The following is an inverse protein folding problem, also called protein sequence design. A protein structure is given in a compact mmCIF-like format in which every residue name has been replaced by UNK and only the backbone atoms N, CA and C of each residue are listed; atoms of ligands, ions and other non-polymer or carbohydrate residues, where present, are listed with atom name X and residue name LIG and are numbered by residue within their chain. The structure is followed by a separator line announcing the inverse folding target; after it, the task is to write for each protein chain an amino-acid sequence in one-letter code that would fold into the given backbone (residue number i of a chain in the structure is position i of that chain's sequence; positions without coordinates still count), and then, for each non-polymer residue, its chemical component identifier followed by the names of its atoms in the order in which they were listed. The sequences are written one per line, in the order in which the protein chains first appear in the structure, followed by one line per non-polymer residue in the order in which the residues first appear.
data_IF_117529728830
#
_entry.id   IF_117529728830
#
_cell.length_a   1.000
_cell.length_b   1.000
_cell.length_c   1.000
_cell.angle_alpha   90.00
_cell.angle_beta   90.00
_cell.angle_gamma   90.00
#
_symmetry.space_group_name_H-M   'P 1'
#
loop_
_entity.id
_entity.type
_entity.pdbx_description
1 polymer ?
#
# COMPACT_ATOMS: atom_id res chain seq x y z
N UNK A 1 -5.09 -24.10 -81.07
CA UNK A 1 -5.79 -24.04 -79.32
C UNK A 1 -4.83 -23.23 -78.46
N UNK A 2 -4.86 -22.31 -78.31
CA UNK A 2 -3.65 -21.17 -77.10
C UNK A 2 -4.63 -21.17 -76.43
N UNK A 3 -3.50 -21.91 -75.06
CA UNK A 3 -4.14 -21.59 -73.54
C UNK A 3 -3.16 -20.02 -73.35
N UNK A 4 -3.73 -19.30 -72.80
CA UNK A 4 -3.06 -18.14 -72.13
C UNK A 4 -3.64 -17.91 -70.87
N UNK A 5 -2.30 -18.56 -70.04
CA UNK A 5 -2.53 -18.33 -68.50
C UNK A 5 -2.16 -16.82 -67.93
N UNK A 6 -3.49 -16.39 -67.49
CA UNK A 6 -3.29 -14.97 -66.57
C UNK A 6 -2.63 -15.25 -65.18
N UNK A 7 -1.54 -14.64 -65.23
CA UNK A 7 -0.84 -14.48 -63.87
C UNK A 7 -1.40 -13.49 -62.79
N UNK A 8 -2.16 -14.24 -61.71
CA UNK A 8 -3.08 -13.11 -60.68
C UNK A 8 -1.83 -12.58 -59.95
N UNK A 9 -1.87 -11.65 -59.56
CA UNK A 9 -0.96 -10.86 -58.61
C UNK A 9 -1.37 -10.58 -57.64
N UNK A 10 -1.25 -11.66 -56.72
CA UNK A 10 -2.07 -11.05 -55.50
C UNK A 10 -1.23 -10.06 -54.27
N UNK A 11 -1.59 -8.87 -54.08
CA UNK A 11 -1.00 -8.19 -53.44
C UNK A 11 -1.20 -7.93 -51.54
N UNK A 12 0.05 -8.47 -51.29
CA UNK A 12 0.02 -8.77 -49.74
C UNK A 12 -0.22 -7.36 -49.39
N UNK A 13 -1.43 -7.35 -48.42
CA UNK A 13 -1.19 -5.94 -47.86
C UNK A 13 0.35 -5.61 -46.60
N UNK A 14 1.01 -4.98 -46.97
CA UNK A 14 2.26 -4.13 -46.07
C UNK A 14 1.10 -3.63 -44.73
N UNK A 15 1.54 -4.76 -43.49
CA UNK A 15 1.22 -4.21 -41.94
C UNK A 15 2.68 -3.19 -42.19
N UNK A 16 1.59 -1.85 -42.09
CA UNK A 16 2.32 -0.78 -41.63
C UNK A 16 2.97 -1.06 -40.03
N UNK A 17 4.10 -1.67 -39.55
CA UNK A 17 4.95 -1.63 -38.31
C UNK A 17 4.55 0.51 -37.87
N UNK A 18 3.64 0.38 -37.11
CA UNK A 18 3.26 1.52 -36.10
C UNK A 18 4.88 1.81 -35.87
N UNK A 19 5.50 2.92 -36.13
CA UNK A 19 6.78 3.12 -35.64
C UNK A 19 7.07 3.93 -34.45
N UNK A 20 7.15 3.31 -33.60
CA UNK A 20 7.51 3.82 -32.14
C UNK A 20 7.35 5.24 -32.17
N UNK A 21 6.25 6.00 -31.00
CA UNK A 21 5.89 7.26 -31.07
C UNK A 21 7.67 7.60 -30.55
N UNK A 22 8.30 8.48 -31.25
CA UNK A 22 9.46 9.65 -30.33
C UNK A 22 9.50 9.27 -28.55
N UNK A 23 10.44 8.97 -28.10
CA UNK A 23 10.42 9.02 -26.84
C UNK A 23 10.50 10.81 -26.64
N UNK A 24 9.05 10.66 -25.37
CA UNK A 24 9.12 11.64 -24.64
C UNK A 24 9.72 12.70 -24.02
N UNK A 25 10.06 13.86 -24.03
CA UNK A 25 11.37 14.59 -23.37
C UNK A 25 11.43 14.18 -22.00
N UNK A 26 13.16 13.90 -21.78
CA UNK A 26 12.82 13.42 -20.65
C UNK A 26 12.08 13.99 -19.30
N UNK A 27 12.06 13.54 -18.06
CA UNK A 27 11.89 14.28 -16.98
C UNK A 27 13.08 15.46 -16.90
N UNK A 28 12.37 16.47 -16.11
CA UNK A 28 12.91 17.67 -15.94
C UNK A 28 14.16 16.59 -14.93
N UNK A 29 15.40 17.94 -15.36
CA UNK A 29 16.60 16.88 -15.17
C UNK A 29 17.32 16.05 -15.36
N UNK A 30 17.13 14.74 -15.97
CA UNK A 30 18.13 13.88 -17.17
C UNK A 30 18.87 14.75 -18.06
N UNK A 31 19.96 14.63 -18.27
CA UNK A 31 20.87 14.85 -19.22
C UNK A 31 21.09 13.71 -19.66
N UNK A 32 20.69 13.28 -20.92
CA UNK A 32 21.57 12.15 -21.53
C UNK A 32 22.98 11.71 -21.09
N UNK A 33 23.42 11.04 -21.18
CA UNK A 33 24.75 10.81 -20.45
C UNK A 33 25.26 11.44 -19.84
N UNK A 34 24.96 12.39 -18.71
CA UNK A 34 25.17 13.07 -17.75
C UNK A 34 25.20 12.27 -15.94
N UNK A 35 26.08 12.23 -15.57
CA UNK A 35 26.11 11.70 -14.06
C UNK A 35 25.17 12.38 -13.34
N UNK A 36 24.71 12.01 -12.20
CA UNK A 36 24.00 12.79 -11.20
C UNK A 36 24.86 14.33 -10.91
N UNK A 37 24.63 15.42 -10.50
CA UNK A 37 25.38 16.24 -10.13
C UNK A 37 24.85 16.73 -8.70
N UNK A 38 25.46 16.84 -7.82
CA UNK A 38 25.54 16.80 -6.47
C UNK A 38 24.26 17.08 -5.67
N UNK A 39 23.50 18.38 -6.83
CA UNK A 39 22.17 19.35 -6.78
C UNK A 39 21.06 18.46 -7.13
N UNK A 40 21.23 17.20 -7.67
CA UNK A 40 20.62 16.58 -8.57
C UNK A 40 19.93 15.14 -7.35
N UNK A 41 21.09 14.82 -6.86
CA UNK A 41 21.34 14.05 -5.77
C UNK A 41 20.55 14.62 -4.29
N UNK A 42 20.48 15.56 -4.40
CA UNK A 42 19.65 16.58 -3.44
C UNK A 42 18.02 16.45 -3.86
N UNK A 43 17.58 16.78 -4.91
CA UNK A 43 16.24 16.82 -5.59
C UNK A 43 15.69 15.16 -5.31
N UNK A 44 16.78 14.45 -5.45
CA UNK A 44 16.19 13.23 -5.46
C UNK A 44 15.90 12.44 -3.76
N UNK A 45 16.52 12.94 -3.16
CA UNK A 45 16.19 12.44 -1.55
C UNK A 45 15.09 13.21 -0.66
N UNK A 46 14.32 12.61 -0.66
CA UNK A 46 13.38 12.88 0.09
C UNK A 46 13.50 13.93 1.77
N UNK A 47 13.51 14.96 2.07
CA UNK A 47 14.40 15.93 2.81
C UNK A 47 13.11 16.31 3.60
N UNK A 48 13.26 16.66 4.98
CA UNK A 48 12.52 17.52 5.71
C UNK A 48 13.22 18.62 6.45
N UNK A 49 12.67 19.91 6.06
CA UNK A 49 13.18 20.74 5.99
C UNK A 49 13.97 21.07 7.37
N UNK A 50 15.14 21.50 7.21
CA UNK A 50 15.51 21.87 8.93
C UNK A 50 15.73 20.45 9.93
N UNK A 51 15.19 19.20 9.45
CA UNK A 51 15.48 17.94 10.01
C UNK A 51 16.63 17.17 9.53
N UNK A 52 17.79 16.57 10.50
CA UNK A 52 18.10 15.28 10.17
C UNK A 52 17.69 14.47 9.35
N UNK A 53 18.03 13.53 8.72
CA UNK A 53 16.99 12.40 8.47
C UNK A 53 17.46 11.34 9.45
N UNK A 54 16.04 10.12 9.45
CA UNK A 54 15.81 9.71 10.73
C UNK A 54 17.56 8.51 11.13
N UNK A 55 17.47 8.77 10.34
CA UNK A 55 18.78 7.37 10.21
C UNK A 55 19.96 7.73 10.18
N UNK A 56 20.48 9.17 10.20
CA UNK A 56 21.46 10.20 10.05
C UNK A 56 22.45 9.44 11.68
N UNK A 57 23.28 9.40 11.89
CA UNK A 57 24.08 8.94 12.99
C UNK A 57 24.04 10.02 14.20
N UNK A 58 24.10 11.13 13.61
CA UNK A 58 23.74 12.40 14.52
C UNK A 58 22.44 12.68 15.29
N UNK A 59 20.96 12.31 14.24
CA UNK A 59 20.15 12.28 15.33
C UNK A 59 19.92 11.03 15.79
N UNK A 60 20.32 9.72 15.43
CA UNK A 60 20.45 9.09 16.45
C UNK A 60 20.80 8.78 17.62
N UNK A 61 22.08 9.75 17.76
CA UNK A 61 22.88 10.12 19.15
C UNK A 61 21.89 10.92 19.60
N UNK A 62 20.90 11.75 19.47
CA UNK A 62 20.37 12.48 20.25
C UNK A 62 19.80 12.10 21.48
N UNK A 63 20.05 12.55 22.38
CA UNK A 63 19.25 12.53 23.87
C UNK A 63 17.82 12.23 23.55
N UNK A 64 16.92 11.04 24.13
CA UNK A 64 15.82 11.44 24.37
C UNK A 64 14.98 10.32 25.49
N UNK A 65 13.85 10.87 25.52
CA UNK A 65 13.36 9.97 26.60
C UNK A 65 12.93 8.62 26.75
N UNK A 66 13.06 8.35 27.37
CA UNK A 66 13.19 6.21 26.73
C UNK A 66 11.48 5.90 26.83
N UNK A 67 11.42 5.62 25.50
CA UNK A 67 10.57 4.52 25.09
C UNK A 67 9.91 3.46 26.33
N UNK A 68 8.56 4.18 26.41
CA UNK A 68 8.02 2.80 27.59
C UNK A 68 7.72 1.65 27.03
N UNK A 69 7.98 1.03 25.94
CA UNK A 69 8.02 -0.33 25.66
C UNK A 69 9.03 -0.46 24.01
N UNK A 70 9.24 -1.42 23.56
CA UNK A 70 10.38 -1.49 22.24
C UNK A 70 9.41 -2.58 21.31
N UNK A 71 9.18 -2.23 20.12
CA UNK A 71 8.09 -2.88 19.21
C UNK A 71 8.98 -3.89 18.23
N UNK A 72 10.26 -3.82 18.52
CA UNK A 72 11.53 -4.60 17.80
C UNK A 72 11.18 -5.82 17.53
N UNK A 73 11.08 -6.98 16.69
CA UNK A 73 11.15 -8.53 16.56
C UNK A 73 9.61 -8.72 15.25
N UNK A 74 9.37 -9.60 15.05
CA UNK A 74 8.61 -10.23 14.45
C UNK A 74 6.73 -10.12 14.95
N UNK A 75 6.11 -9.96 14.01
CA UNK A 75 4.48 -10.10 14.20
C UNK A 75 3.87 -10.51 13.31
N UNK A 76 2.94 -11.43 13.82
CA UNK A 76 1.74 -11.78 13.27
C UNK A 76 0.72 -11.25 13.61
N UNK A 77 -0.33 -11.24 12.76
CA UNK A 77 -1.84 -10.66 13.59
C UNK A 77 -2.45 -12.09 14.25
N UNK A 78 -3.33 -11.41 14.84
CA UNK A 78 -4.26 -12.60 15.76
C UNK A 78 -5.15 -13.29 15.23
N UNK A 79 -4.96 -14.12 14.84
CA UNK A 79 -6.58 -15.04 14.58
C UNK A 79 -7.02 -15.94 15.33
N UNK A 80 -6.70 -15.90 16.19
CA UNK A 80 -6.76 -17.08 17.38
C UNK A 80 -8.30 -16.69 17.62
N UNK A 81 -9.43 -15.73 18.12
CA UNK A 81 -10.41 -15.38 18.33
C UNK A 81 -11.16 -15.24 16.83
N UNK A 82 -11.08 -14.99 16.03
CA UNK A 82 -11.88 -15.15 14.33
C UNK A 82 -11.11 -14.40 13.28
N UNK A 83 -11.12 -15.19 12.12
CA UNK A 83 -10.14 -15.33 10.87
C UNK A 83 -10.91 -13.39 10.41
N UNK A 84 -12.26 -13.07 10.95
CA UNK A 84 -12.92 -11.70 10.55
C UNK A 84 -12.02 -11.05 11.28
N UNK A 85 -11.37 -10.62 12.24
CA UNK A 85 -10.63 -9.81 13.32
C UNK A 85 -9.65 -9.05 12.76
N UNK A 86 -9.32 -9.69 11.55
CA UNK A 86 -7.95 -8.70 10.65
C UNK A 86 -8.95 -8.16 9.76
N UNK A 87 -9.84 -7.76 9.56
CA UNK A 87 -10.35 -6.81 8.31
C UNK A 87 -10.87 -5.61 9.46
N UNK A 88 -11.07 -5.04 8.51
CA UNK A 88 -11.52 -3.11 9.29
C UNK A 88 -12.85 -2.99 9.95
N UNK A 89 -13.84 -3.77 9.01
CA UNK A 89 -15.22 -3.99 9.33
C UNK A 89 -15.72 -5.43 9.32
N UNK A 90 -17.27 -5.70 9.89
CA UNK A 90 -17.93 -4.80 11.02
C UNK A 90 -17.54 -4.36 12.37
N UNK A 91 -18.07 -2.96 13.07
CA UNK A 91 -19.12 -2.36 12.61
C UNK A 91 -18.25 -1.17 10.94
N UNK A 92 -19.06 -0.98 10.60
CA UNK A 92 -18.43 0.10 9.31
C UNK A 92 -19.38 0.99 9.17
N UNK A 93 -18.81 2.41 8.84
CA UNK A 93 -19.04 3.78 9.02
C UNK A 93 -20.46 4.22 7.98
N UNK A 94 -20.99 4.95 8.41
CA UNK A 94 -22.22 5.80 7.67
C UNK A 94 -21.50 6.29 6.21
N UNK A 95 -21.40 5.43 5.16
CA UNK A 95 -20.87 5.84 3.73
C UNK A 95 -21.33 6.65 3.30
N UNK A 96 -20.85 7.54 2.38
CA UNK A 96 -21.33 8.33 1.32
C UNK A 96 -21.27 7.40 -0.06
N UNK A 97 -21.85 7.96 -0.69
CA UNK A 97 -21.88 7.45 -2.22
C UNK A 97 -19.98 8.20 -2.81
N UNK A 98 -19.25 7.66 -3.04
CA UNK A 98 -19.10 6.28 -3.91
C UNK A 98 -18.81 5.10 -2.92
N UNK A 99 -18.73 5.25 -0.97
CA UNK A 99 -18.24 3.95 -0.47
C UNK A 99 -19.28 2.99 -0.45
N UNK A 100 -20.61 3.69 -0.26
CA UNK A 100 -22.35 3.09 -0.61
C UNK A 100 -22.31 1.98 -1.59
N UNK A 101 -21.67 2.23 -2.99
CA UNK A 101 -21.64 1.51 -3.88
C UNK A 101 -20.64 0.40 -4.19
N UNK A 102 -19.34 1.02 -3.34
CA UNK A 102 -18.33 -0.12 -3.13
C UNK A 102 -18.69 -1.37 -2.01
N UNK A 103 -19.56 -0.78 -1.28
CA UNK A 103 -20.14 -2.05 -0.10
C UNK A 103 -21.00 -3.10 -1.02
N UNK A 104 -21.89 -2.53 -1.71
CA UNK A 104 -23.05 -3.16 -2.96
C UNK A 104 -22.24 -4.26 -3.37
N UNK A 105 -21.49 -3.42 -4.04
CA UNK A 105 -20.73 -4.47 -5.06
C UNK A 105 -19.70 -5.06 -4.52
N UNK A 106 -18.90 -4.38 -3.40
CA UNK A 106 -18.41 -6.04 -2.80
C UNK A 106 -19.16 -6.98 -2.45
N UNK A 107 -20.32 -6.58 -1.95
CA UNK A 107 -21.42 -8.24 -1.35
C UNK A 107 -21.45 -8.47 -2.39
N UNK A 108 -21.90 -8.18 -3.29
CA UNK A 108 -22.63 -8.99 -4.86
C UNK A 108 -21.56 -9.80 -5.01
N UNK A 109 -20.33 -9.48 -5.10
CA UNK A 109 -18.85 -10.32 -5.57
C UNK A 109 -18.63 -11.35 -5.01
N UNK A 110 -18.73 -10.95 -3.13
CA UNK A 110 -18.58 -12.38 -2.35
C UNK A 110 -19.38 -13.43 -2.56
N UNK A 111 -21.20 -12.90 -2.66
CA UNK A 111 -22.28 -13.78 -2.97
C UNK A 111 -22.08 -14.55 -4.17
N UNK A 112 -21.13 -14.10 -4.88
CA UNK A 112 -20.49 -15.20 -6.09
C UNK A 112 -19.22 -15.51 -6.27
N UNK A 113 -18.77 -15.70 -4.73
CA UNK A 113 -17.32 -16.34 -5.03
C UNK A 113 -16.29 -15.65 -5.36
N UNK A 114 -16.15 -14.41 -6.00
CA UNK A 114 -15.46 -14.02 -6.75
C UNK A 114 -14.76 -12.14 -5.89
N UNK A 115 -13.13 -12.02 -6.42
CA UNK A 115 -12.69 -10.86 -5.79
C UNK A 115 -13.23 -9.42 -6.76
N UNK A 116 -13.32 -8.57 -6.01
CA UNK A 116 -13.98 -7.27 -6.00
C UNK A 116 -12.62 -6.45 -5.77
N UNK A 117 -12.12 -5.45 -6.47
CA UNK A 117 -11.23 -4.52 -6.93
C UNK A 117 -9.76 -4.74 -6.39
N UNK A 118 -9.49 -5.81 -6.63
CA UNK A 118 -7.98 -6.88 -6.26
C UNK A 118 -7.23 -5.97 -6.87
N UNK A 119 -6.47 -4.82 -7.07
CA UNK A 119 -5.37 -4.13 -7.11
C UNK A 119 -4.51 -4.94 -6.52
N UNK A 120 -3.94 -5.62 -5.60
CA UNK A 120 -3.24 -6.09 -4.94
C UNK A 120 -2.64 -7.38 -6.13
N UNK A 121 -3.88 -7.68 -7.04
CA UNK A 121 -3.87 -8.76 -7.50
C UNK A 121 -3.23 -8.52 -8.85
N UNK A 122 -3.26 -6.84 -9.75
CA UNK A 122 -2.57 -6.64 -10.27
C UNK A 122 -1.22 -5.92 -9.68
N UNK A 123 -0.39 -6.12 -8.60
CA UNK A 123 0.80 -5.66 -7.77
C UNK A 123 0.70 -4.33 -7.71
N UNK A 124 -0.55 -3.44 -7.74
CA UNK A 124 -0.70 -2.25 -6.82
C UNK A 124 0.18 -2.72 -5.53
N UNK A 125 0.70 -1.49 -5.10
CA UNK A 125 0.65 -1.63 -3.31
C UNK A 125 -0.19 -1.88 -2.69
N UNK A 126 -0.32 -2.48 -1.72
CA UNK A 126 -1.79 -2.88 -0.74
C UNK A 126 -1.81 -1.21 0.32
N UNK A 127 -1.00 -0.68 0.38
CA UNK A 127 -0.58 0.74 1.19
C UNK A 127 -1.72 0.54 2.57
N UNK A 128 -0.95 1.32 3.90
CA UNK A 128 -2.15 1.70 4.81
C UNK A 128 -3.83 1.97 4.67
N UNK A 129 -4.87 1.28 4.90
CA UNK A 129 -4.00 0.63 6.00
C UNK A 129 -4.55 -0.84 5.71
N UNK A 130 -4.58 -0.97 4.40
CA UNK A 130 -4.81 -2.42 4.03
C UNK A 130 -4.23 -3.41 4.14
N UNK A 131 -2.84 -3.10 4.08
CA UNK A 131 -1.39 -4.01 4.37
C UNK A 131 -0.98 -4.31 5.61
N UNK A 132 -2.17 -3.77 6.57
CA UNK A 132 -2.04 -4.33 8.24
C UNK A 132 -3.40 -5.51 8.34
N UNK A 133 -4.31 -5.92 7.16
CA UNK A 133 -5.14 -6.52 6.98
C UNK A 133 -4.23 -8.02 6.50
N UNK A 134 -3.30 -8.03 6.00
CA UNK A 134 -2.97 -9.02 5.18
C UNK A 134 -2.72 -9.85 6.21
N UNK A 135 -2.31 -11.62 5.76
CA UNK A 135 -2.03 -12.11 6.86
C UNK A 135 -0.49 -13.33 6.71
N UNK A 136 0.30 -12.36 6.83
CA UNK A 136 1.69 -12.00 6.74
C UNK A 136 2.44 -11.35 7.52
N UNK A 137 3.36 -12.12 8.31
CA UNK A 137 4.26 -11.22 9.60
C UNK A 137 4.94 -10.04 8.99
N UNK A 138 4.85 -9.52 10.24
CA UNK A 138 5.54 -8.33 10.13
C UNK A 138 6.58 -8.00 10.53
N UNK A 139 8.21 -7.51 10.16
CA UNK A 139 9.25 -7.00 10.45
C UNK A 139 9.40 -5.88 11.57
N UNK A 140 9.36 -5.41 12.58
CA UNK A 140 9.67 -4.01 13.13
C UNK A 140 10.90 -3.64 14.15
N UNK A 141 11.58 -2.45 13.58
CA UNK A 141 12.80 -2.61 14.44
C UNK A 141 12.42 -0.63 14.93
N UNK A 142 12.55 -0.59 16.18
CA UNK A 142 12.51 0.89 16.91
C UNK A 142 14.30 0.70 17.11
N UNK A 143 13.91 1.90 16.74
CA UNK A 143 14.96 3.59 16.75
C UNK A 143 14.44 4.54 17.65
N UNK A 144 15.58 4.94 18.34
CA UNK A 144 15.23 6.67 18.61
C UNK A 144 14.68 7.22 18.06
N UNK A 145 15.07 7.29 16.50
CA UNK A 145 14.34 8.40 15.91
C UNK A 145 12.99 7.90 14.56
N UNK A 146 12.98 6.23 14.64
CA UNK A 146 11.47 5.81 13.83
C UNK A 146 11.50 4.49 14.57
N UNK A 147 9.97 4.17 14.06
CA UNK A 147 9.98 2.91 13.68
C UNK A 147 9.79 2.51 12.40
N UNK A 148 10.61 1.53 11.78
CA UNK A 148 10.38 0.77 10.71
C UNK A 148 9.70 0.04 10.65
N UNK A 149 8.75 -0.98 9.77
CA UNK A 149 8.04 -1.81 9.76
C UNK A 149 8.15 -2.29 8.24
N UNK A 150 8.80 -3.69 8.05
CA UNK A 150 9.01 -4.31 6.94
C UNK A 150 8.11 -5.46 6.58
N UNK A 151 6.68 -5.26 5.97
CA UNK A 151 5.54 -6.31 5.52
C UNK A 151 6.18 -7.58 4.68
N UNK A 152 6.12 -8.94 5.38
CA UNK A 152 6.30 -9.91 4.76
C UNK A 152 5.70 -10.05 3.68
N UNK A 153 4.33 -9.53 3.08
CA UNK A 153 3.73 -9.08 2.37
C UNK A 153 3.81 -7.78 1.24
N UNK A 154 4.74 -8.41 0.27
CA UNK A 154 4.98 -7.63 -1.29
C UNK A 154 6.33 -6.79 -0.56
N UNK A 155 7.12 -7.17 0.48
CA UNK A 155 8.53 -6.28 0.61
C UNK A 155 8.16 -4.88 0.74
N UNK A 156 6.46 -4.17 1.32
CA UNK A 156 6.68 -3.39 1.31
C UNK A 156 6.84 -2.73 2.58
N UNK A 157 7.52 -1.70 2.57
CA UNK A 157 7.81 -0.57 4.41
C UNK A 157 7.25 0.63 4.03
N UNK A 158 7.25 0.82 5.61
CA UNK A 158 6.81 1.67 6.46
C UNK A 158 7.83 2.50 7.35
N UNK A 159 7.81 3.77 7.42
CA UNK A 159 8.25 4.58 8.39
C UNK A 159 7.56 5.48 8.92
N UNK A 160 7.90 5.12 10.70
CA UNK A 160 6.92 6.02 11.99
C UNK A 160 7.69 7.02 12.56
N UNK A 161 7.75 8.31 12.00
CA UNK A 161 8.99 9.05 12.49
C UNK A 161 8.71 9.25 13.82
N UNK A 162 9.73 9.37 15.17
CA UNK A 162 8.99 9.73 16.13
C UNK A 162 10.51 10.64 16.62
N UNK A 163 10.93 11.23 16.31
CA UNK A 163 12.22 12.15 16.22
C UNK A 163 11.88 13.59 16.79
N UNK A 164 10.49 13.66 16.39
CA UNK A 164 9.52 15.15 16.91
C UNK A 164 9.93 15.93 15.22
N UNK A 165 10.06 15.62 14.49
CA UNK A 165 9.47 16.14 13.09
C UNK A 165 8.36 16.44 13.20
N UNK A 166 7.54 17.26 12.49
CA UNK A 166 6.51 17.66 11.41
C UNK A 166 6.12 17.31 10.14
N UNK A 167 4.63 16.78 9.92
CA UNK A 167 4.29 16.50 8.17
C UNK A 167 5.08 16.97 7.26
N UNK A 168 5.67 16.61 6.25
CA UNK A 168 6.03 17.56 5.13
C UNK A 168 4.76 18.95 4.67
N UNK A 169 5.09 19.78 4.53
CA UNK A 169 4.61 20.81 3.72
C UNK A 169 3.26 20.13 2.52
N UNK A 170 2.06 20.36 2.65
CA UNK A 170 1.14 19.59 1.88
C UNK A 170 1.24 20.24 0.13
N UNK A 171 1.88 21.43 -0.24
CA UNK A 171 2.28 22.25 -1.80
C UNK A 171 3.74 20.70 -1.93
N UNK A 172 4.47 20.18 -0.99
CA UNK A 172 5.51 19.85 -1.56
C UNK A 172 5.72 17.76 -1.06
N UNK A 173 4.38 17.73 -0.71
CA UNK A 173 4.84 16.47 0.02
C UNK A 173 4.43 14.94 -1.36
N UNK A 174 4.93 14.31 -1.21
CA UNK A 174 4.56 13.39 -2.32
C UNK A 174 3.61 12.33 -1.58
N UNK A 175 2.28 11.82 -2.22
CA UNK A 175 1.88 10.86 -2.43
C UNK A 175 2.11 9.64 -2.24
N UNK A 176 1.31 8.91 -1.45
CA UNK A 176 2.21 7.26 -1.15
C UNK A 176 1.20 6.29 -0.78
N UNK A 177 1.82 4.86 -1.26
CA UNK A 177 0.77 3.92 -0.57
C UNK A 177 0.71 3.69 0.91
N UNK A 178 2.41 3.93 1.50
CA UNK A 178 2.47 3.99 2.86
C UNK A 178 2.06 5.10 3.60
N UNK A 179 2.16 6.35 3.03
CA UNK A 179 2.07 7.75 3.14
C UNK A 179 2.94 8.05 3.97
N UNK A 180 2.76 9.24 5.07
CA UNK A 180 3.60 10.02 5.43
C UNK A 180 3.34 9.73 7.35
N UNK A 181 3.76 9.26 8.28
CA UNK A 181 3.78 8.54 9.69
C UNK A 181 4.81 9.73 10.68
N UNK A 182 3.94 9.59 11.40
CA UNK A 182 4.40 10.88 12.88
C UNK A 182 3.65 10.09 13.81
N UNK A 183 5.26 9.48 14.77
CA UNK A 183 5.04 9.01 15.58
C UNK A 183 4.77 9.69 17.09
N UNK A 184 4.08 10.02 18.10
CA UNK A 184 4.38 10.38 19.53
C UNK A 184 3.84 9.51 20.65
N UNK A 185 4.88 9.49 21.69
CA UNK A 185 5.30 8.35 23.10
C UNK A 185 3.81 9.73 23.45
N UNK A 186 2.91 8.67 24.32
CA UNK A 186 1.46 9.64 25.44
C UNK A 186 1.50 8.56 26.40
N UNK A 187 1.98 8.57 26.93
CA UNK A 187 1.81 7.64 28.29
C UNK A 187 2.64 6.24 27.83
N UNK A 188 1.56 5.27 28.35
CA UNK A 188 2.08 3.97 27.32
C UNK A 188 1.74 3.45 26.16
N UNK A 189 1.60 4.62 25.58
CA UNK A 189 1.31 4.42 23.86
C UNK A 189 2.28 5.28 22.93
N UNK A 190 2.33 4.68 21.77
CA UNK A 190 2.85 5.14 20.72
C UNK A 190 1.21 5.80 19.70
N UNK A 191 1.59 6.74 19.82
CA UNK A 191 -0.11 7.84 19.21
C UNK A 191 0.83 8.07 17.69
N UNK A 192 -0.09 6.92 16.49
CA UNK A 192 0.38 7.58 15.10
C UNK A 192 -0.15 8.19 14.43
N UNK A 193 -0.04 9.67 13.65
CA UNK A 193 -0.84 10.02 12.56
C UNK A 193 -0.21 9.81 11.24
N UNK A 194 -0.82 9.67 10.51
CA UNK A 194 -0.60 9.25 9.08
C UNK A 194 -1.75 9.99 7.87
N UNK A 195 -0.92 10.54 6.96
CA UNK A 195 -1.52 11.68 5.99
C UNK A 195 -0.63 10.98 4.58
N UNK A 196 -1.75 11.90 3.60
CA UNK A 196 -0.95 11.89 2.56
C UNK A 196 -1.04 10.59 1.74
N UNK A 197 -2.14 10.00 1.67
CA UNK A 197 -2.34 8.44 0.84
C UNK A 197 -2.42 9.07 -0.31
N UNK A 198 -1.58 8.23 -1.36
CA UNK A 198 -2.07 8.05 -2.52
C UNK A 198 -3.90 7.36 -2.94
N UNK A 199 -4.55 8.19 -3.33
CA UNK A 199 -5.76 7.64 -3.66
C UNK A 199 -6.02 6.62 -4.80
N UNK A 200 -5.52 6.86 -5.79
CA UNK A 200 -5.11 5.19 -6.83
C UNK A 200 -5.11 4.59 -6.71
N UNK A 201 -6.34 3.10 -6.90
CA UNK A 201 -6.29 1.76 -7.00
C UNK A 201 -5.85 1.51 -5.47
N UNK A 202 -6.55 2.30 -4.50
CA UNK A 202 -6.09 2.15 -3.09
C UNK A 202 -6.97 2.17 -2.46
N UNK A 203 -7.21 1.09 -1.34
CA UNK A 203 -9.03 0.69 -0.78
C UNK A 203 -8.45 0.05 0.22
N UNK A 204 -9.56 0.00 1.06
CA UNK A 204 -9.60 -0.13 2.72
C UNK A 204 -9.98 -1.74 2.63
N UNK A 205 -10.17 -2.55 3.10
CA UNK A 205 -10.64 -3.69 3.03
C UNK A 205 -11.66 -3.92 2.47
N UNK A 206 -12.02 -5.02 1.66
CA UNK A 206 -13.29 -5.22 0.92
C UNK A 206 -13.74 -4.27 -0.44
N UNK A 207 -12.44 -3.60 -0.77
CA UNK A 207 -12.57 -2.65 -1.86
C UNK A 207 -13.01 -1.09 -1.63
N UNK A 208 -13.20 -1.18 -0.47
CA UNK A 208 -13.87 0.56 -0.19
C UNK A 208 -12.36 1.28 -0.46
N UNK A 209 -12.72 2.54 -1.66
CA UNK A 209 -11.69 3.57 -1.97
C UNK A 209 -11.56 4.55 -0.89
N UNK A 210 -10.49 5.05 -0.47
CA UNK A 210 -10.25 5.98 0.62
C UNK A 210 -9.86 7.63 -1.02
N UNK A 211 -9.78 8.40 -0.26
CA UNK A 211 -9.97 10.05 -0.91
C UNK A 211 -8.30 10.49 -0.60
N UNK A 212 -8.18 11.85 -1.34
CA UNK A 212 -6.60 12.77 -0.72
C UNK A 212 -7.30 13.05 0.24
N UNK A 213 -8.35 13.22 1.22
CA UNK A 213 -8.36 13.57 2.53
C UNK A 213 -8.45 12.69 3.36
N UNK A 214 -8.26 11.20 3.29
CA UNK A 214 -8.23 10.24 3.84
C UNK A 214 -6.76 10.24 5.06
N UNK A 215 -7.41 10.60 6.14
CA UNK A 215 -6.29 10.36 7.66
C UNK A 215 -6.41 9.25 8.69
N UNK A 216 -5.28 8.64 9.00
CA UNK A 216 -5.58 7.84 10.13
C UNK A 216 -4.69 8.34 11.46
N UNK A 217 -5.01 7.80 12.38
CA UNK A 217 -4.21 7.75 14.08
C UNK A 217 -4.63 6.20 14.46
N UNK A 218 -3.24 5.73 14.76
CA UNK A 218 -3.13 4.34 15.36
C UNK A 218 -2.55 5.04 16.59
N UNK A 219 -3.22 3.92 17.79
CA UNK A 219 -2.94 3.67 18.88
C UNK A 219 -2.22 2.50 19.12
N UNK A 220 -0.93 1.96 19.75
CA UNK A 220 0.49 1.21 19.86
C UNK A 220 0.61 0.94 21.26
N UNK A 221 -0.52 0.13 21.65
CA UNK A 221 -0.04 -0.39 22.85
C UNK A 221 0.37 -1.61 23.01
N UNK A 222 1.24 -1.74 24.03
CA UNK A 222 2.05 -3.56 24.38
C UNK A 222 1.41 -3.90 25.61
N UNK A 223 0.53 -5.66 25.53
CA UNK A 223 0.12 -6.08 26.36
C UNK A 223 0.51 -7.23 26.44
N UNK A 224 0.38 -7.77 27.61
CA UNK A 224 1.16 -9.40 28.21
C UNK A 224 2.10 -9.21 27.99
N UNK A 225 2.93 -8.42 29.14
CA UNK A 225 4.15 -8.70 28.96
C UNK A 225 5.44 -8.56 28.13
N UNK A 226 4.81 -7.79 26.57
CA UNK A 226 5.54 -7.39 25.47
C UNK A 226 5.34 -8.58 24.73
N UNK A 227 4.45 -9.74 24.65
CA UNK A 227 3.72 -10.43 23.84
C UNK A 227 3.14 -10.58 22.96
N UNK A 228 2.24 -9.31 23.20
CA UNK A 228 0.74 -8.95 22.54
C UNK A 228 0.90 -7.42 22.28
N UNK A 229 1.12 -6.83 20.65
CA UNK A 229 0.58 -5.48 20.73
C UNK A 229 -0.86 -5.32 20.17
N UNK A 230 -1.19 -4.21 20.23
CA UNK A 230 -2.98 -4.25 19.88
C UNK A 230 -2.49 -2.60 19.48
N UNK A 231 -3.14 -2.49 18.47
CA UNK A 231 -3.32 -1.59 17.25
C UNK A 231 -4.65 -0.77 17.49
N UNK A 232 -5.08 0.88 17.74
CA UNK A 232 -6.38 0.87 17.83
C UNK A 232 -6.51 2.06 16.98
N UNK A 233 -7.13 1.70 15.52
CA UNK A 233 -7.12 2.53 14.31
C UNK A 233 -8.58 3.90 14.64
N UNK A 234 -7.95 4.96 14.02
CA UNK A 234 -9.53 5.83 13.97
C UNK A 234 -9.02 6.84 12.67
N UNK A 235 -9.99 6.26 11.65
CA UNK A 235 -9.73 6.57 10.38
C UNK A 235 -10.85 7.48 10.13
N UNK A 236 -10.41 8.82 9.68
CA UNK A 236 -11.49 9.50 8.62
C UNK A 236 -11.16 9.77 6.91
N UNK A 237 -12.47 9.99 6.45
CA UNK A 237 -12.28 10.42 5.39
C UNK A 237 -13.80 11.38 5.26
N UNK A 238 -13.97 12.56 4.98
CA UNK A 238 -14.75 13.66 4.76
C UNK A 238 -15.39 13.26 3.54
N UNK A 239 -15.06 12.88 2.31
CA UNK A 239 -15.47 12.28 1.32
C UNK A 239 -16.00 10.90 1.14
N UNK A 240 -16.23 10.06 2.14
CA UNK A 240 -16.05 8.95 1.80
C UNK A 240 -17.33 8.31 2.88
N UNK A 241 -17.17 9.11 4.12
CA UNK A 241 -18.01 8.60 5.04
C UNK A 241 -18.15 9.47 6.06
N UNK A 242 -19.27 9.92 6.91
CA UNK A 242 -19.24 10.32 7.70
C UNK A 242 -18.36 10.10 9.44
N UNK A 243 -17.86 10.65 10.00
CA UNK A 243 -17.47 10.45 11.40
C UNK A 243 -15.70 9.99 11.12
N UNK A 244 -15.90 9.52 12.41
CA UNK A 244 -14.81 8.30 12.59
C UNK A 244 -15.16 6.11 12.46
N UNK A 245 -14.09 6.37 11.79
CA UNK A 245 -14.36 4.71 11.89
C UNK A 245 -12.93 3.89 11.98
N UNK A 246 -13.66 3.39 13.38
CA UNK A 246 -12.66 2.71 14.47
C UNK A 246 -12.46 1.63 14.35
N UNK A 247 -11.66 0.65 14.26
CA UNK A 247 -11.07 -0.60 14.48
C UNK A 247 -9.86 -0.58 15.43
N UNK A 248 -9.90 -2.93 16.16
CA UNK A 248 -8.63 -2.66 17.05
C UNK A 248 -8.16 -3.84 16.27
N UNK A 249 -7.29 -4.02 16.36
CA UNK A 249 -6.25 -5.22 15.64
C UNK A 249 -5.32 -5.53 16.89
N UNK A 250 -4.89 -6.68 16.87
CA UNK A 250 -3.65 -7.55 17.63
C UNK A 250 -2.68 -8.26 16.84
N UNK A 251 -1.55 -8.38 17.50
CA UNK A 251 -0.34 -8.45 16.95
C UNK A 251 0.23 -9.27 17.96
N UNK A 252 0.71 -11.04 17.65
CA UNK A 252 1.36 -11.59 18.74
C UNK A 252 2.82 -11.61 17.95
N UNK A 253 3.73 -11.92 18.98
CA UNK A 253 5.09 -12.07 18.89
C UNK A 253 5.39 -12.99 18.65
N UNK A 254 6.57 -13.23 17.57
CA UNK A 254 7.04 -14.71 16.83
C UNK A 254 8.30 -14.84 16.66
N UNK A 255 9.11 -15.08 18.06
CA UNK A 255 10.21 -15.30 18.27
C UNK A 255 11.31 -15.95 17.71
N UNK A 256 10.35 -17.12 16.48
CA UNK A 256 11.28 -18.18 15.99
C UNK A 256 10.93 -18.06 14.61
N UNK A 257 10.28 -16.67 14.39
CA UNK A 257 9.30 -16.59 13.02
C UNK A 257 10.87 -15.21 11.96
N UNK A 258 11.47 -15.44 11.09
CA UNK A 258 11.88 -14.57 10.17
C UNK A 258 10.63 -13.76 8.66
N UNK A 259 10.85 -13.10 8.41
CA UNK A 259 10.39 -13.02 7.18
C UNK A 259 10.93 -13.16 5.59
N UNK A 260 10.32 -13.88 4.67
CA UNK A 260 10.80 -14.39 3.51
C UNK A 260 11.42 -13.01 2.54
N UNK A 261 11.50 -13.22 1.62
CA UNK A 261 11.42 -12.20 0.75
C UNK A 261 10.22 -12.50 -0.31
N UNK A 262 9.02 -11.57 -0.95
CA UNK A 262 7.71 -11.62 -1.33
C UNK A 262 7.45 -11.24 -2.49
N UNK A 263 7.85 -10.95 -3.31
CA UNK A 263 7.47 -10.43 -4.81
C UNK A 263 6.44 -10.64 -5.59
N UNK A 264 5.44 -9.39 -6.05
CA UNK A 264 4.22 -9.53 -6.74
C UNK A 264 4.97 -9.20 -8.30
N UNK A 265 4.76 -10.32 -9.01
CA UNK A 265 5.31 -10.71 -10.53
C UNK A 265 4.25 -9.91 -11.67
N UNK A 266 3.90 -8.42 -11.98
CA UNK A 266 2.99 -8.25 -12.65
C UNK A 266 2.75 -9.37 -14.06
N UNK A 267 3.70 -9.92 -14.72
CA UNK A 267 3.29 -10.30 -16.07
C UNK A 267 3.06 -11.98 -15.61
N UNK A 268 3.03 -12.23 -14.34
CA UNK A 268 2.52 -14.09 -13.58
C UNK A 268 1.07 -13.34 -13.23
N UNK A 269 0.55 -12.59 -13.14
CA UNK A 269 -0.61 -12.24 -13.03
C UNK A 269 -1.39 -10.98 -13.88
N UNK A 270 -0.82 -10.79 -14.87
CA UNK A 270 -1.67 -10.08 -15.45
C UNK A 270 -3.14 -10.79 -15.98
N UNK A 271 -3.42 -12.05 -15.79
CA UNK A 271 -4.65 -12.58 -16.09
C UNK A 271 -5.30 -12.63 -14.98
N UNK A 272 -4.86 -12.52 -13.89
CA UNK A 272 -6.05 -12.11 -12.60
C UNK A 272 -6.58 -11.13 -12.28
N UNK A 273 -8.30 -11.21 -11.94
CA UNK A 273 -9.37 -9.91 -12.23
C UNK A 273 -9.33 -9.33 -10.96
N UNK A 274 -9.29 -8.26 -11.32
CA UNK A 274 -9.28 -7.09 -10.64
C UNK A 274 -10.90 -6.94 -10.02
N UNK A 275 -12.37 -7.29 -10.75
CA UNK A 275 -13.14 -7.30 -10.89
C UNK A 275 -13.95 -7.69 -10.91
N UNK A 276 -15.23 -7.95 -10.81
CA UNK A 276 -16.24 -8.98 -10.82
C UNK A 276 -16.53 -9.51 -12.26
N UNK A 277 -16.36 -8.04 -13.19
CA UNK A 277 -16.64 -8.55 -14.51
C UNK A 277 -15.06 -9.56 -15.04
N UNK A 278 -13.55 -9.17 -14.63
CA UNK A 278 -13.00 -9.90 -14.67
C UNK A 278 -12.59 -11.48 -14.66
N UNK A 279 -13.22 -11.26 -13.11
CA UNK A 279 -13.51 -12.88 -13.09
C UNK A 279 -14.14 -13.71 -14.21
N UNK A 280 -15.46 -12.98 -13.75
CA UNK A 280 -16.53 -13.94 -15.08
C UNK A 280 -16.00 -14.22 -16.39
N UNK A 281 -15.04 -13.13 -17.03
CA UNK A 281 -14.34 -13.64 -18.14
C UNK A 281 -13.37 -14.09 -18.03
N UNK A 282 -13.15 -14.68 -17.23
CA UNK A 282 -11.91 -15.69 -16.74
C UNK A 282 -12.33 -17.12 -16.64
N UNK A 283 -14.21 -17.12 -16.05
CA UNK A 283 -14.71 -18.56 -15.83
C UNK A 283 -15.51 -18.80 -16.96
N UNK A 284 -15.76 -18.23 -17.95
CA UNK A 284 -16.01 -18.14 -19.37
C UNK A 284 -15.03 -18.67 -20.25
N UNK A 285 -14.09 -18.46 -20.33
CA UNK A 285 -12.75 -18.49 -21.04
C UNK A 285 -12.38 -20.56 -20.47
N UNK A 286 -12.59 -20.54 -19.08
CA UNK A 286 -12.17 -22.15 -18.47
C UNK A 286 -13.62 -22.61 -19.14
N UNK A 287 -14.84 -22.45 -19.10
CA UNK A 287 -15.62 -23.30 -19.82
C UNK A 287 -15.74 -23.29 -21.17
N UNK A 288 -15.18 -22.41 -21.78
CA UNK A 288 -15.18 -22.64 -23.50
C UNK A 288 -13.86 -23.56 -23.67
N UNK A 289 -12.83 -23.35 -22.82
CA UNK A 289 -11.90 -24.91 -23.10
C UNK A 289 -12.14 -26.11 -22.61
N UNK A 290 -12.68 -26.58 -22.34
CA UNK A 290 -13.45 -27.78 -21.84
C UNK A 290 -14.42 -28.68 -22.73
#
# INVERSE_FOLDING_TARGET
MRLTLALACFALPMLAIAADAPPGPPPPGRTPGGGLTGDRLDDLAHRHAGHLGALAPANIAKARPKAPFNVTGTWFIDLRRSFADFRFGPPYPEFFEPGQTAMRESEAARKKGVPYRDSIGQCYPAGMPMIMTRVWPINMIQLPTAVFMNFGFTNSMRFIYTDGRDFTDADTVVYTYNSESIGKWEGNALVVKTKYFEPNEHYIDGGIPISDQFEMTERFTMLDGGKTLQIDYTMTDPKMWKGEWKSTKRWLRMDESDIPEVECLPNLNKNLPSTVEGQQAVDDRAKAAK
#
